data_IF_072278333561
#
_entry.id   IF_072278333561
#
_cell.length_a   1.000
_cell.length_b   1.000
_cell.length_c   1.000
_cell.angle_alpha   90.00
_cell.angle_beta   90.00
_cell.angle_gamma   90.00
#
_symmetry.space_group_name_H-M   'P 1'
#
loop_
_entity.id
_entity.type
_entity.pdbx_description
1 polymer ?
#
# COMPACT_ATOMS: atom_id res chain seq x y z
N UNK A 1 -10.28 -3.56 4.25
CA UNK A 1 -9.80 -1.96 4.32
C UNK A 1 -9.82 -1.49 5.48
N UNK A 2 -10.57 -1.39 6.00
CA UNK A 2 -11.04 -0.63 7.63
C UNK A 2 -9.75 -1.34 8.85
N UNK A 3 -9.80 -2.55 8.35
CA UNK A 3 -8.57 -3.19 9.31
C UNK A 3 -7.74 -2.34 9.16
N UNK A 4 -6.78 -2.57 8.05
CA UNK A 4 -5.19 -1.88 7.79
C UNK A 4 -5.35 -0.18 8.10
N UNK A 5 -6.35 0.45 7.89
CA UNK A 5 -6.46 1.60 8.35
C UNK A 5 -6.52 1.58 9.62
N UNK A 6 -7.38 1.00 10.56
CA UNK A 6 -6.64 1.08 12.40
C UNK A 6 -5.73 0.24 12.41
N UNK A 7 -4.86 -0.43 11.58
CA UNK A 7 -3.47 -1.04 12.18
C UNK A 7 -2.64 0.51 11.78
N UNK A 8 -2.51 0.69 10.87
CA UNK A 8 -2.03 1.79 10.45
C UNK A 8 -1.93 3.06 11.40
N UNK A 9 -2.84 3.00 11.71
CA UNK A 9 -2.95 4.23 13.15
C UNK A 9 -2.24 3.92 14.41
N UNK A 10 -2.27 2.60 14.61
CA UNK A 10 -1.09 1.92 15.67
C UNK A 10 -0.07 2.21 15.35
N UNK A 11 0.46 1.59 14.05
CA UNK A 11 1.78 1.73 13.98
C UNK A 11 2.30 3.14 13.56
N UNK A 12 1.37 4.65 13.32
CA UNK A 12 1.73 5.55 12.97
C UNK A 12 1.93 6.33 14.79
N UNK A 13 1.41 5.82 15.51
CA UNK A 13 1.61 6.23 17.26
C UNK A 13 3.23 5.31 17.55
N UNK A 14 3.37 4.22 17.42
CA UNK A 14 4.51 3.55 17.56
C UNK A 14 5.70 3.71 17.14
N UNK A 15 5.27 4.35 15.56
CA UNK A 15 6.66 4.54 14.77
C UNK A 15 7.03 6.20 15.09
N UNK A 16 6.57 6.99 15.29
CA UNK A 16 6.37 8.63 15.32
C UNK A 16 5.61 8.82 14.14
N UNK A 17 6.38 8.52 12.70
CA UNK A 17 5.12 8.70 11.35
C UNK A 17 5.33 7.43 10.10
N UNK A 18 4.32 7.86 9.84
CA UNK A 18 3.99 7.26 8.76
C UNK A 18 4.07 7.83 7.29
N UNK A 19 4.56 7.38 6.82
CA UNK A 19 4.36 7.96 5.20
C UNK A 19 3.62 7.10 4.32
N UNK A 20 2.26 7.56 3.78
CA UNK A 20 1.73 6.65 3.29
C UNK A 20 0.95 7.12 1.64
N UNK A 21 1.25 6.12 0.64
CA UNK A 21 0.99 6.64 -0.86
C UNK A 21 -0.24 5.78 -1.12
N UNK A 22 -1.69 6.00 -1.69
CA UNK A 22 -2.93 5.11 -1.90
C UNK A 22 -3.58 6.26 -2.87
N UNK A 23 -4.14 4.54 -3.84
CA UNK A 23 -4.91 5.27 -4.74
C UNK A 23 -5.65 3.57 -5.43
N UNK A 24 -6.48 4.15 -6.58
CA UNK A 24 -7.51 2.84 -6.79
C UNK A 24 -6.30 2.31 -8.02
N UNK A 25 -6.72 0.98 -8.56
CA UNK A 25 -6.41 0.30 -9.48
C UNK A 25 -7.82 0.72 -11.03
N UNK A 26 -7.59 1.02 -11.64
CA UNK A 26 -8.29 1.19 -12.61
C UNK A 26 -8.02 0.28 -13.92
N UNK A 27 -8.70 -0.35 -14.38
CA UNK A 27 -8.74 -0.96 -15.51
C UNK A 27 -9.48 -0.10 -16.97
N UNK A 28 -8.78 -0.02 -18.46
CA UNK A 28 -9.23 0.74 -19.47
C UNK A 28 -10.81 0.65 -19.65
N UNK A 29 -11.75 -0.80 -19.30
CA UNK A 29 -13.06 -0.70 -19.63
C UNK A 29 -13.31 -0.77 -17.89
N UNK A 30 -13.42 -0.28 -16.88
CA UNK A 30 -13.23 -0.11 -16.08
C UNK A 30 -15.25 0.24 -16.04
N UNK A 31 -16.26 0.12 -14.96
CA UNK A 31 -17.80 0.06 -14.53
C UNK A 31 -17.43 1.45 -14.21
N UNK A 32 -18.99 2.13 -14.64
CA UNK A 32 -18.89 3.73 -14.50
C UNK A 32 -20.64 3.65 -13.85
N UNK A 33 -20.89 4.62 -12.59
CA UNK A 33 -21.99 4.80 -12.29
C UNK A 33 -22.56 6.06 -12.08
N UNK A 34 -23.32 6.07 -11.97
CA UNK A 34 -24.41 7.72 -12.21
C UNK A 34 -24.54 8.51 -13.40
N UNK A 35 -25.00 9.29 -13.79
CA UNK A 35 -25.24 10.33 -14.97
C UNK A 35 -23.76 10.79 -15.40
N UNK A 36 -23.00 11.12 -13.95
CA UNK A 36 -21.60 11.62 -14.42
C UNK A 36 -20.40 10.55 -14.79
N UNK A 37 -21.00 9.02 -15.24
CA UNK A 37 -20.09 8.25 -15.50
C UNK A 37 -18.79 7.96 -14.60
N UNK A 38 -19.28 8.15 -13.03
CA UNK A 38 -18.12 7.78 -12.15
C UNK A 38 -17.22 6.78 -12.18
N UNK A 39 -16.37 6.69 -12.73
CA UNK A 39 -15.69 5.30 -12.75
C UNK A 39 -15.58 4.74 -11.14
N UNK A 40 -15.78 3.24 -11.42
CA UNK A 40 -15.25 2.14 -10.50
C UNK A 40 -13.82 1.06 -10.64
N UNK A 41 -13.68 1.76 -9.27
CA UNK A 41 -11.97 0.93 -9.75
C UNK A 41 -12.44 -0.49 -9.19
N UNK A 42 -11.32 -1.23 -10.04
CA UNK A 42 -11.42 -2.89 -9.91
C UNK A 42 -10.40 -3.25 -7.93
N UNK A 43 -9.88 -2.26 -7.79
CA UNK A 43 -9.04 -2.28 -6.86
C UNK A 43 -8.33 -1.25 -5.87
N UNK A 44 -7.84 -1.52 -5.35
CA UNK A 44 -6.90 -0.11 -4.35
C UNK A 44 -5.45 -0.87 -3.92
N UNK A 45 -4.83 0.25 -3.93
CA UNK A 45 -3.12 0.15 -2.89
C UNK A 45 -3.37 0.60 -1.79
N UNK A 46 -2.61 0.85 -1.16
CA UNK A 46 -1.40 1.41 -0.31
C UNK A 46 -0.22 1.05 0.17
N UNK A 47 0.84 2.06 -0.30
CA UNK A 47 2.01 1.60 0.02
C UNK A 47 2.74 2.50 1.24
N UNK A 48 3.18 1.68 2.44
CA UNK A 48 3.32 2.40 3.80
C UNK A 48 4.83 2.58 3.89
N UNK A 49 5.53 3.51 4.60
CA UNK A 49 6.45 3.59 4.77
C UNK A 49 6.56 3.97 6.35
N UNK A 50 7.79 3.52 7.37
CA UNK A 50 7.63 3.62 8.61
C UNK A 50 9.03 4.16 8.49
N UNK A 51 9.75 5.66 8.18
CA UNK A 51 11.05 5.88 7.78
C UNK A 51 12.14 6.12 9.29
N UNK A 52 11.18 6.17 10.54
CA UNK A 52 11.57 6.86 12.07
C UNK A 52 12.08 5.50 12.76
N UNK A 53 11.83 4.52 12.51
CA UNK A 53 12.55 2.86 12.91
C UNK A 53 13.86 2.41 11.90
N UNK A 54 14.55 1.57 12.57
CA UNK A 54 16.11 1.35 12.55
C UNK A 54 16.14 -0.58 12.41
N UNK A 55 16.09 -0.58 10.85
CA UNK A 55 16.12 -0.25 9.21
C UNK A 55 14.88 0.52 9.35
N UNK A 56 14.42 1.23 8.45
CA UNK A 56 13.45 1.98 7.84
C UNK A 56 12.41 0.70 7.54
N UNK A 57 11.23 0.62 7.24
CA UNK A 57 10.25 -0.32 7.19
C UNK A 57 9.38 0.50 6.02
N UNK A 58 9.33 -0.58 5.01
CA UNK A 58 7.85 -0.12 4.02
C UNK A 58 7.36 -1.87 3.65
N UNK A 59 6.09 -1.43 3.72
CA UNK A 59 5.08 -2.49 2.65
C UNK A 59 4.05 -2.14 2.25
N UNK A 60 4.17 -2.77 1.03
CA UNK A 60 2.55 -2.82 0.23
C UNK A 60 1.74 -3.58 0.67
N UNK A 61 -0.01 -3.20 0.11
CA UNK A 61 -1.57 -3.77 0.51
C UNK A 61 -1.47 -3.61 -0.88
N UNK A 62 -2.38 -4.45 -1.27
CA UNK A 62 -3.07 -4.53 -2.60
C UNK A 62 -4.37 -5.16 -2.11
N UNK A 63 -5.74 -4.58 -2.61
CA UNK A 63 -7.25 -5.42 -2.18
C UNK A 63 -7.84 -4.72 -3.74
N UNK A 64 -8.49 -6.63 -3.93
CA UNK A 64 -9.90 -6.35 -4.96
C UNK A 64 -10.85 -5.25 -4.32
N UNK A 65 -11.77 -4.10 -5.33
CA UNK A 65 -13.06 -3.95 -4.75
C UNK A 65 -14.23 -4.54 -4.46
N UNK A 66 -13.62 -5.55 -3.77
CA UNK A 66 -14.62 -6.70 -3.38
C UNK A 66 -14.70 -7.00 -1.79
N UNK A 67 -16.11 -7.59 -1.09
CA UNK A 67 -15.72 -7.78 0.41
C UNK A 67 -14.91 -9.13 0.52
N UNK A 68 -13.98 -9.01 1.22
CA UNK A 68 -13.30 -10.31 2.19
C UNK A 68 -12.97 -10.02 3.12
N UNK A 69 -12.71 -11.37 3.93
CA UNK A 69 -12.65 -11.46 5.45
C UNK A 69 -11.39 -12.05 5.45
N UNK A 70 -10.52 -12.03 4.70
CA UNK A 70 -8.93 -12.91 4.75
C UNK A 70 -8.36 -12.07 5.68
N UNK A 71 -7.00 -12.41 6.60
CA UNK A 71 -6.39 -11.85 7.03
C UNK A 71 -5.14 -11.02 6.07
N UNK A 72 -4.60 -9.38 6.54
CA UNK A 72 -4.14 -8.91 6.32
C UNK A 72 -2.67 -9.22 5.27
N UNK A 73 -2.24 -9.78 5.83
CA UNK A 73 -0.90 -10.51 5.50
C UNK A 73 -1.13 -11.19 4.16
N UNK A 74 -2.47 -11.99 3.47
CA UNK A 74 -2.71 -12.24 2.13
C UNK A 74 -3.11 -11.30 1.23
N UNK A 75 -2.89 -9.85 1.47
CA UNK A 75 -2.98 -8.59 0.89
C UNK A 75 -1.75 -8.12 1.05
N UNK A 76 -0.33 -8.33 1.24
CA UNK A 76 0.66 -7.49 1.75
C UNK A 76 1.61 -8.00 0.43
N UNK A 77 2.00 -7.07 0.10
CA UNK A 77 3.21 -7.29 -1.25
C UNK A 77 4.05 -6.38 -0.49
N UNK A 78 5.75 -6.62 -1.68
CA UNK A 78 6.91 -5.71 -1.94
C UNK A 78 6.16 -4.66 -2.49
N UNK A 79 6.75 -3.05 -2.24
CA UNK A 79 6.09 -2.29 -2.86
C UNK A 79 6.69 -2.15 -4.56
N UNK A 80 7.81 -2.42 -5.07
CA UNK A 80 8.12 -3.18 -6.21
C UNK A 80 7.09 -3.67 -7.02
N UNK A 81 6.09 -4.45 -6.58
CA UNK A 81 5.07 -5.36 -7.45
C UNK A 81 4.11 -4.70 -7.34
N UNK A 82 3.76 -3.93 -6.44
CA UNK A 82 2.85 -2.86 -6.31
C UNK A 82 3.09 -1.84 -7.68
N UNK A 83 3.99 -1.37 -7.35
CA UNK A 83 4.59 -0.34 -8.74
C UNK A 83 4.64 -1.07 -10.10
N UNK A 84 4.71 -2.21 -10.32
CA UNK A 84 4.78 -2.99 -11.19
C UNK A 84 3.33 -3.02 -12.03
N UNK A 85 2.60 -3.40 -11.02
CA UNK A 85 1.25 -3.36 -11.21
C UNK A 85 0.83 -2.19 -11.22
N UNK A 86 0.74 -0.94 -11.17
CA UNK A 86 0.66 0.54 -11.18
C UNK A 86 1.29 1.23 -12.10
N UNK A 87 2.52 0.63 -12.45
CA UNK A 87 3.33 1.64 -13.27
C UNK A 87 3.82 2.83 -13.11
N UNK A 88 3.37 3.46 -11.51
CA UNK A 88 4.07 4.20 -10.31
C UNK A 88 5.45 3.92 -10.35
N UNK A 89 6.00 5.03 -9.92
CA UNK A 89 7.82 5.08 -8.80
C UNK A 89 7.37 5.81 -7.44
N UNK A 90 6.69 5.06 -6.18
CA UNK A 90 6.42 5.72 -5.30
C UNK A 90 7.30 6.68 -4.39
N UNK A 91 8.43 6.16 -4.15
CA UNK A 91 9.20 6.74 -3.01
C UNK A 91 10.14 7.45 -3.66
N UNK A 92 10.19 7.72 -4.81
CA UNK A 92 11.46 8.20 -5.82
C UNK A 92 12.12 9.64 -5.36
N UNK A 93 11.90 10.16 -4.54
CA UNK A 93 12.44 11.26 -3.79
C UNK A 93 13.30 10.66 -3.16
N UNK A 94 13.44 9.42 -2.45
CA UNK A 94 14.52 9.04 -1.74
C UNK A 94 15.83 8.63 -2.28
N UNK A 95 17.23 8.61 -1.46
CA UNK A 95 18.28 7.71 -2.57
C UNK A 95 17.82 6.57 -2.85
N UNK A 96 18.27 6.47 -3.67
CA UNK A 96 18.48 4.82 -5.07
C UNK A 96 18.71 3.76 -3.58
N UNK A 97 19.60 3.89 -2.85
CA UNK A 97 20.11 2.60 -1.86
C UNK A 97 19.18 2.70 -1.13
N UNK A 98 18.37 3.74 -0.69
CA UNK A 98 17.40 3.76 0.64
C UNK A 98 16.00 2.75 -0.02
N UNK A 99 15.78 3.24 -1.35
CA UNK A 99 15.03 3.14 -1.92
C UNK A 99 14.44 1.67 -1.92
N UNK A 100 15.62 1.25 -3.00
CA UNK A 100 15.75 -0.30 -3.59
C UNK A 100 15.55 -1.40 -2.30
N UNK A 101 15.98 -0.57 -1.08
CA UNK A 101 16.34 -1.59 0.47
C UNK A 101 14.58 -2.01 0.71
N UNK A 102 14.13 -0.41 1.07
CA UNK A 102 12.52 -0.21 1.47
C UNK A 102 11.88 -0.97 0.33
N UNK A 103 11.61 -0.91 -0.56
CA UNK A 103 10.59 -1.28 -1.64
C UNK A 103 10.54 -2.88 -1.99
N UNK A 104 11.95 -3.04 -2.13
CA UNK A 104 12.37 -4.81 -2.71
C UNK A 104 12.01 -6.08 -1.50
N UNK A 105 11.30 -5.28 -0.03
CA UNK A 105 10.83 -6.30 0.57
C UNK A 105 10.16 -5.90 1.76
N UNK A 106 9.45 -6.61 2.54
CA UNK A 106 8.82 -6.11 3.60
C UNK A 106 8.97 -7.20 5.15
N UNK A 107 9.23 -6.71 6.44
CA UNK A 107 9.45 -7.83 7.48
C UNK A 107 7.61 -8.14 7.98
N UNK A 108 7.33 -9.18 8.02
CA UNK A 108 5.89 -9.86 8.31
C UNK A 108 5.93 -9.82 10.12
N UNK A 109 7.26 -9.49 10.73
CA UNK A 109 7.79 -9.71 12.17
C UNK A 109 7.29 -8.24 12.33
N UNK A 110 7.92 -7.58 11.89
CA UNK A 110 7.74 -5.99 12.20
C UNK A 110 6.20 -5.58 12.39
N UNK A 111 5.58 -6.04 11.13
CA UNK A 111 4.55 -5.25 10.76
C UNK A 111 3.23 -5.76 11.65
N UNK A 112 3.44 -7.24 11.63
CA UNK A 112 2.47 -8.10 12.83
C UNK A 112 1.28 -8.21 12.61
N UNK A 113 0.70 -8.51 11.53
CA UNK A 113 -0.47 -8.90 11.05
C UNK A 113 -0.88 -10.43 11.33
#
# INVERSE_FOLDING_TARGET
WKDLEEKIRKWAIADSAIVIVCGPLVEKNAKTIGSHQVTVPQGFFKVILSPYVSPPQAVGFLFKNEASLEPLQKYALTIDSIETITSMDFFAPLPDEIEDLVESQFDVSYWGF
#
